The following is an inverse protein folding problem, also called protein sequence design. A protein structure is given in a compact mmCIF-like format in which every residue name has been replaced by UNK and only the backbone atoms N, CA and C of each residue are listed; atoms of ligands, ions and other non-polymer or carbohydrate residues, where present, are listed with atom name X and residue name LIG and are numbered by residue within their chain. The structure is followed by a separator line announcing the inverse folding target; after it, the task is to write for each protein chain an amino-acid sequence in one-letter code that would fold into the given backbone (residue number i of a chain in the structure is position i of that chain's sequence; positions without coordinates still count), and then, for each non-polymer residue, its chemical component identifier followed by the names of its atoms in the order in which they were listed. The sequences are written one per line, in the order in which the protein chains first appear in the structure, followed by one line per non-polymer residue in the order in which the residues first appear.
data_IF_774410371131
#
_entry.id   IF_774410371131
#
_cell.length_a   1.000
_cell.length_b   1.000
_cell.length_c   1.000
_cell.angle_alpha   90.00
_cell.angle_beta   90.00
_cell.angle_gamma   90.00
#
_symmetry.space_group_name_H-M   'P 1'
#
loop_
_entity.id
_entity.type
_entity.pdbx_description
1 polymer ?
#
# COMPACT_ATOMS: atom_id res chain seq x y z
N UNK A 1 21.52 18.10 28.51
CA UNK A 1 20.15 18.38 28.69
C UNK A 1 19.63 18.08 27.07
N UNK A 2 19.69 19.21 26.04
CA UNK A 2 18.60 18.85 24.49
C UNK A 2 19.51 17.45 24.22
N UNK A 3 20.43 17.20 23.93
CA UNK A 3 21.42 15.83 23.55
C UNK A 3 20.54 14.35 24.07
N UNK A 4 20.70 14.65 25.39
CA UNK A 4 20.18 13.28 26.25
C UNK A 4 18.69 13.26 26.28
N UNK A 5 17.91 14.63 25.86
CA UNK A 5 16.60 14.30 25.33
C UNK A 5 16.25 13.43 24.25
N UNK A 6 17.05 14.24 23.01
CA UNK A 6 16.78 13.71 21.27
C UNK A 6 17.33 12.10 21.72
N UNK A 7 18.43 11.51 22.56
CA UNK A 7 18.80 10.38 22.37
C UNK A 7 18.46 9.23 22.99
N UNK A 8 16.79 10.08 24.03
CA UNK A 8 16.47 9.45 25.05
C UNK A 8 14.57 9.37 23.96
N UNK A 9 14.79 9.53 22.81
CA UNK A 9 13.62 9.70 22.04
C UNK A 9 13.70 7.80 20.89
N UNK A 10 12.20 7.63 21.27
CA UNK A 10 12.27 6.44 20.19
C UNK A 10 12.59 6.18 18.78
N UNK A 11 12.75 7.77 17.92
CA UNK A 11 12.96 7.66 16.94
C UNK A 11 14.08 8.10 16.28
N UNK A 12 14.66 8.93 17.40
CA UNK A 12 15.96 9.31 16.86
C UNK A 12 17.31 8.67 18.01
N UNK A 13 18.47 8.29 16.99
CA UNK A 13 19.41 8.09 17.49
C UNK A 13 20.89 9.06 17.26
N UNK A 14 21.46 9.76 18.43
CA UNK A 14 22.51 10.38 18.14
C UNK A 14 23.94 9.50 17.78
N UNK A 15 23.86 9.66 16.32
CA UNK A 15 24.96 8.76 16.01
C UNK A 15 26.32 9.27 16.24
N UNK A 16 27.03 10.57 16.23
CA UNK A 16 28.36 11.26 15.80
C UNK A 16 28.10 12.51 16.60
N UNK A 17 28.67 13.44 17.24
CA UNK A 17 28.78 14.81 17.86
C UNK A 17 30.37 15.41 17.18
N UNK A 18 30.07 16.12 15.85
CA UNK A 18 31.00 16.59 14.68
C UNK A 18 31.32 17.98 15.66
N UNK A 19 32.55 18.03 15.63
CA UNK A 19 32.95 19.38 16.43
C UNK A 19 32.82 20.37 15.28
N UNK A 20 32.64 20.22 14.26
CA UNK A 20 32.09 21.35 12.93
C UNK A 20 31.00 20.95 12.51
N UNK A 21 30.40 21.86 11.89
CA UNK A 21 29.13 21.67 10.57
C UNK A 21 29.62 21.30 9.70
N UNK A 22 30.93 21.81 9.30
CA UNK A 22 31.27 20.88 7.58
C UNK A 22 31.47 19.04 8.02
N UNK A 23 32.48 18.98 9.37
CA UNK A 23 32.31 17.39 9.63
C UNK A 23 31.07 16.66 9.35
N UNK A 24 29.92 17.59 10.18
CA UNK A 24 28.62 17.06 10.06
C UNK A 24 27.80 16.60 8.81
N UNK A 25 28.03 17.47 7.86
CA UNK A 25 27.84 17.51 6.42
C UNK A 25 28.63 16.53 5.54
N UNK A 26 29.70 16.49 5.67
CA UNK A 26 30.69 15.25 5.29
C UNK A 26 29.85 14.07 5.59
N UNK A 27 29.61 13.57 6.99
CA UNK A 27 29.03 12.62 7.33
C UNK A 27 27.57 12.40 7.00
N UNK A 28 27.27 13.36 6.62
CA UNK A 28 25.53 13.52 5.75
C UNK A 28 25.37 13.35 4.45
N UNK A 29 26.63 13.44 3.71
CA UNK A 29 26.78 13.39 2.45
C UNK A 29 27.57 11.85 2.14
N UNK A 30 28.08 11.69 3.40
CA UNK A 30 28.49 9.95 3.13
C UNK A 30 27.09 8.91 3.35
N UNK A 31 25.91 9.31 3.95
CA UNK A 31 24.60 8.81 4.00
C UNK A 31 25.17 8.14 5.41
N UNK A 32 25.98 8.66 6.58
CA UNK A 32 25.92 7.79 8.07
C UNK A 32 24.95 8.67 9.32
N UNK A 33 24.68 9.68 8.31
CA UNK A 33 23.86 9.88 9.51
C UNK A 33 22.22 10.85 8.53
N UNK A 34 21.14 10.84 9.06
CA UNK A 34 20.00 11.49 8.19
C UNK A 34 20.12 12.74 8.39
N UNK A 35 19.54 13.35 9.43
CA UNK A 35 20.34 14.43 9.91
C UNK A 35 21.01 15.18 10.67
N UNK A 36 20.93 16.40 11.01
CA UNK A 36 22.39 17.53 11.71
C UNK A 36 21.66 18.47 12.49
N UNK A 37 21.37 18.06 13.52
CA UNK A 37 21.40 19.18 14.31
C UNK A 37 22.09 20.20 14.97
N UNK A 38 21.95 21.53 14.80
CA UNK A 38 23.23 22.14 14.86
C UNK A 38 22.75 23.23 16.35
N UNK A 39 23.21 23.38 17.63
CA UNK A 39 23.27 23.36 18.82
C UNK A 39 23.82 25.14 18.79
N UNK A 40 23.62 26.28 18.59
CA UNK A 40 24.42 27.36 18.75
C UNK A 40 25.44 27.43 20.31
N UNK A 41 26.63 28.09 19.87
CA UNK A 41 26.97 28.26 21.43
C UNK A 41 26.49 29.03 22.53
N UNK A 42 25.97 29.99 22.32
CA UNK A 42 25.25 30.98 23.01
C UNK A 42 23.16 30.65 23.37
N UNK A 43 23.25 29.04 22.88
CA UNK A 43 21.91 28.72 23.41
C UNK A 43 21.94 28.12 25.00
N UNK A 44 22.90 27.95 25.51
CA UNK A 44 22.94 27.59 27.16
C UNK A 44 22.83 29.01 27.91
N UNK A 45 22.94 30.17 27.41
CA UNK A 45 23.13 31.35 27.54
C UNK A 45 22.23 32.42 27.68
N UNK A 46 22.13 31.95 26.23
CA UNK A 46 20.27 32.61 26.02
C UNK A 46 19.16 32.11 26.88
N UNK A 47 19.23 30.76 27.05
CA UNK A 47 18.20 29.63 28.28
C UNK A 47 18.22 30.76 29.46
N UNK A 48 18.81 30.57 29.95
CA UNK A 48 20.01 31.29 31.39
C UNK A 48 19.55 32.81 31.96
N UNK A 49 19.78 33.35 30.73
CA UNK A 49 19.31 34.97 30.74
C UNK A 49 18.15 34.79 30.04
N UNK A 50 17.01 34.01 30.29
CA UNK A 50 15.53 34.36 29.61
C UNK A 50 15.42 34.47 28.28
N UNK A 51 16.08 34.37 27.50
CA UNK A 51 16.61 34.73 25.64
C UNK A 51 16.03 33.70 25.50
N UNK A 52 15.33 33.98 24.11
CA UNK A 52 15.07 32.73 22.72
C UNK A 52 16.41 32.11 22.41
N UNK A 53 16.17 31.09 22.72
CA UNK A 53 16.98 29.74 22.00
C UNK A 53 16.73 29.34 21.08
N UNK A 54 17.63 29.63 19.77
CA UNK A 54 17.34 28.28 18.62
C UNK A 54 18.17 26.99 18.56
N UNK A 55 17.03 26.21 18.06
CA UNK A 55 18.04 24.80 17.15
C UNK A 55 17.49 24.66 15.92
N UNK A 56 18.62 24.55 15.49
CA UNK A 56 18.79 24.49 13.66
C UNK A 56 18.53 22.56 13.34
N UNK A 57 17.56 21.87 12.50
CA UNK A 57 17.36 20.84 12.06
C UNK A 57 17.77 21.07 10.67
N UNK A 58 18.66 20.16 10.15
CA UNK A 58 18.61 19.56 8.65
C UNK A 58 18.66 18.33 8.33
N UNK A 59 17.64 17.92 7.75
CA UNK A 59 17.21 16.27 7.41
C UNK A 59 16.82 16.37 5.81
N UNK A 60 17.40 14.89 5.62
CA UNK A 60 16.93 14.70 4.39
C UNK A 60 15.65 14.82 3.57
N UNK A 61 14.81 15.02 3.38
CA UNK A 61 13.75 15.27 2.72
C UNK A 61 13.48 14.25 1.40
N UNK A 62 14.06 13.92 1.04
CA UNK A 62 14.33 13.08 0.13
C UNK A 62 13.27 11.64 0.34
N UNK A 63 14.00 11.11 1.76
CA UNK A 63 13.25 9.90 2.53
C UNK A 63 12.01 10.31 3.33
N UNK A 64 11.40 10.55 2.65
CA UNK A 64 9.70 11.36 3.57
C UNK A 64 9.57 10.96 5.18
N UNK A 65 10.11 9.35 4.76
CA UNK A 65 9.35 8.52 6.23
C UNK A 65 10.74 8.32 7.08
N UNK A 66 11.56 8.83 6.65
CA UNK A 66 13.15 9.56 7.78
C UNK A 66 12.92 10.55 7.87
N UNK A 67 12.64 11.64 7.34
CA UNK A 67 12.58 12.63 7.67
C UNK A 67 11.82 13.26 8.88
N UNK A 68 10.21 12.54 8.79
CA UNK A 68 9.42 12.49 9.34
C UNK A 68 9.60 11.87 10.75
N UNK A 69 10.52 10.91 10.82
CA UNK A 69 10.74 10.33 12.23
C UNK A 69 12.04 11.15 13.01
N UNK A 70 12.81 12.01 12.18
CA UNK A 70 13.75 12.83 12.55
C UNK A 70 13.15 14.12 13.04
N UNK A 71 12.28 14.51 12.42
CA UNK A 71 11.94 15.86 12.55
C UNK A 71 10.74 15.76 13.83
N UNK A 72 10.20 14.76 13.88
CA UNK A 72 9.03 14.08 15.23
C UNK A 72 9.92 13.99 16.66
N UNK A 73 11.42 13.59 16.60
CA UNK A 73 12.26 13.18 17.67
C UNK A 73 12.43 14.42 17.96
N UNK A 74 13.33 15.24 16.63
CA UNK A 74 13.59 16.44 17.56
C UNK A 74 12.71 17.26 17.74
N UNK A 75 11.61 17.62 17.51
CA UNK A 75 10.62 18.70 17.99
C UNK A 75 9.77 18.37 19.41
N UNK A 76 9.84 16.76 19.25
CA UNK A 76 9.71 16.01 20.64
C UNK A 76 10.33 16.77 21.75
N UNK A 77 11.64 15.94 21.75
CA UNK A 77 12.69 16.51 22.51
C UNK A 77 13.27 18.00 23.03
N UNK A 78 12.59 18.98 21.64
CA UNK A 78 12.98 20.05 21.96
C UNK A 78 11.90 20.95 22.85
N UNK A 79 10.70 20.62 22.74
CA UNK A 79 9.92 20.91 23.59
C UNK A 79 9.63 20.18 24.77
N UNK A 80 9.83 19.52 25.00
CA UNK A 80 10.45 18.20 26.43
C UNK A 80 11.70 19.39 27.24
N UNK A 81 12.88 19.57 26.61
CA UNK A 81 13.75 20.48 27.67
C UNK A 81 12.83 22.11 27.31
N UNK A 82 12.24 22.08 26.92
CA UNK A 82 11.90 24.15 26.72
C UNK A 82 10.32 23.54 27.92
N UNK A 83 9.77 22.84 28.04
CA UNK A 83 9.02 22.78 28.99
C UNK A 83 9.70 22.17 30.56
N UNK A 84 10.64 21.67 30.62
CA UNK A 84 11.29 21.55 32.18
C UNK A 84 12.54 23.04 32.28
N UNK A 85 12.58 24.12 31.29
CA UNK A 85 13.09 25.23 32.19
C UNK A 85 12.36 26.15 31.61
N UNK A 86 10.83 26.22 31.60
CA UNK A 86 9.80 27.07 31.87
C UNK A 86 9.32 26.30 33.21
N UNK A 87 9.35 24.89 33.68
CA UNK A 87 9.12 24.23 35.11
C UNK A 87 10.03 25.13 36.38
N UNK A 88 11.27 24.66 35.99
CA UNK A 88 12.14 25.10 36.98
C UNK A 88 11.89 26.47 36.80
N UNK A 89 12.11 27.45 35.99
CA UNK A 89 11.84 29.19 35.87
C UNK A 89 10.29 29.22 36.94
N UNK A 90 9.32 28.76 37.31
CA UNK A 90 8.07 29.02 38.08
C UNK A 90 8.48 28.56 39.15
N UNK A 91 9.23 27.47 39.82
CA UNK A 91 9.60 27.11 40.73
C UNK A 91 10.72 27.51 41.62
N UNK A 92 11.88 28.70 40.86
CA UNK A 92 12.18 29.52 41.27
C UNK A 92 11.69 30.58 41.70
N UNK A 93 10.61 30.88 41.00
CA UNK A 93 9.41 31.80 41.70
C UNK A 93 8.69 31.76 42.69
N UNK A 94 8.96 30.96 43.34
CA UNK A 94 7.73 29.85 44.39
C UNK A 94 6.58 29.33 44.12
N UNK A 95 6.68 29.07 42.37
CA UNK A 95 5.38 28.24 42.15
C UNK A 95 5.59 26.98 42.70
N UNK A 96 5.02 26.47 43.01
CA UNK A 96 4.60 24.85 43.53
C UNK A 96 4.54 23.84 41.96
N UNK A 97 5.86 22.70 42.04
CA UNK A 97 5.97 22.24 41.37
C UNK A 97 4.44 21.66 40.41
N UNK A 98 3.96 21.14 40.55
CA UNK A 98 2.23 21.25 39.86
C UNK A 98 1.75 22.09 39.21
N UNK A 99 1.55 23.00 40.12
CA UNK A 99 1.49 24.14 39.20
C UNK A 99 2.27 24.85 38.00
N UNK A 100 3.50 24.99 38.34
CA UNK A 100 4.65 25.04 37.20
C UNK A 100 4.86 24.48 36.09
N UNK A 101 4.14 23.14 36.54
CA UNK A 101 3.79 21.82 35.02
C UNK A 101 2.57 22.73 34.39
N UNK A 102 1.42 22.51 35.14
CA UNK A 102 -0.04 23.43 34.42
C UNK A 102 0.33 24.66 33.55
N UNK A 103 1.27 25.49 34.26
CA UNK A 103 1.49 27.10 33.29
C UNK A 103 2.69 26.89 32.60
N UNK A 104 3.49 25.98 32.43
CA UNK A 104 4.61 25.82 31.45
C UNK A 104 3.80 24.76 30.09
N UNK A 105 2.75 24.09 30.29
CA UNK A 105 1.60 23.41 29.04
C UNK A 105 0.29 23.95 29.80
N UNK A 106 -0.16 25.15 29.28
CA UNK A 106 -1.26 25.13 29.37
C UNK A 106 -2.43 24.46 28.65
N UNK A 107 -2.03 23.82 27.52
CA UNK A 107 -2.68 23.16 26.39
C UNK A 107 -2.05 22.08 26.34
N UNK A 108 -2.08 20.95 26.80
CA UNK A 108 -1.56 19.86 26.58
C UNK A 108 -2.19 19.12 25.32
N UNK A 109 -1.09 18.78 24.27
CA UNK A 109 -1.45 17.86 23.42
C UNK A 109 -1.41 16.84 23.21
N UNK A 110 -2.12 15.73 23.54
CA UNK A 110 -2.12 14.44 23.40
C UNK A 110 -2.49 13.72 21.80
N UNK A 111 -1.41 13.16 21.58
CA UNK A 111 -1.85 12.73 20.15
C UNK A 111 -1.74 10.81 20.22
N UNK A 112 -2.65 10.27 20.21
CA UNK A 112 -2.75 8.80 19.92
C UNK A 112 -3.12 8.07 18.43
N UNK A 113 -1.93 7.73 17.81
CA UNK A 113 -1.74 7.32 17.22
C UNK A 113 -3.07 6.14 16.64
N UNK A 114 -4.71 6.62 15.55
CA UNK A 114 -5.42 5.49 15.51
C UNK A 114 -4.58 4.52 14.62
N UNK A 115 -5.33 2.87 14.71
CA UNK A 115 -4.70 2.00 13.95
C UNK A 115 -3.87 1.91 13.60
N UNK A 116 -2.39 2.34 13.85
CA UNK A 116 -1.21 2.28 13.88
C UNK A 116 -0.48 2.26 15.09
N UNK A 117 -0.63 2.40 16.08
CA UNK A 117 -0.06 2.70 17.51
C UNK A 117 1.10 3.24 16.87
N UNK A 118 2.13 1.84 17.03
CA UNK A 118 3.87 2.18 16.81
C UNK A 118 4.17 2.98 15.41
N UNK A 119 3.21 3.61 14.84
CA UNK A 119 3.76 4.00 13.71
C UNK A 119 4.28 3.27 12.58
N UNK A 120 4.52 2.24 12.63
CA UNK A 120 5.46 1.24 11.99
C UNK A 120 5.39 1.38 10.27
N UNK A 121 6.18 1.84 9.45
CA UNK A 121 6.12 1.53 7.72
C UNK A 121 5.59 0.41 7.70
N UNK A 122 6.14 -1.00 7.99
CA UNK A 122 5.32 -2.18 7.84
C UNK A 122 4.10 -2.65 7.85
N UNK A 123 3.51 -1.77 9.19
CA UNK A 123 1.97 -2.00 9.01
C UNK A 123 1.12 -1.17 8.30
N UNK A 124 1.90 0.11 8.06
CA UNK A 124 1.14 0.84 6.54
C UNK A 124 1.41 -0.12 5.33
N UNK A 125 2.39 0.15 4.87
CA UNK A 125 2.78 -0.67 3.52
C UNK A 125 2.31 -2.11 3.33
N UNK A 126 2.93 -3.08 3.67
CA UNK A 126 2.45 -4.76 4.01
C UNK A 126 1.45 -5.24 3.84
N UNK A 127 0.33 -4.73 4.27
CA UNK A 127 -1.42 -4.73 3.52
C UNK A 127 -1.92 -4.97 1.97
N UNK A 128 -1.64 -3.34 1.51
CA UNK A 128 -1.45 -3.16 0.47
C UNK A 128 -1.00 -3.82 -0.72
N UNK A 129 0.45 -4.02 -0.03
CA UNK A 129 1.56 -4.63 -0.96
C UNK A 129 0.69 -5.90 -1.65
N UNK A 130 0.05 -6.97 -0.11
CA UNK A 130 -0.57 -8.13 -0.24
C UNK A 130 -1.44 -8.34 -1.51
N UNK A 131 -1.90 -7.16 -1.22
CA UNK A 131 -3.15 -7.25 -2.19
C UNK A 131 -2.54 -6.80 -3.30
N UNK A 132 -1.99 -6.43 -3.77
CA UNK A 132 -1.39 -5.84 -5.25
C UNK A 132 -0.59 -7.29 -5.43
N UNK A 133 0.64 -8.11 -4.88
CA UNK A 133 1.00 -9.18 -4.94
C UNK A 133 0.21 -10.24 -5.20
N UNK A 134 -0.88 -10.46 -4.73
CA UNK A 134 -2.36 -11.10 -5.34
C UNK A 134 -2.49 -11.07 -6.46
N UNK A 135 -3.13 -9.23 -6.97
CA UNK A 135 -3.10 -9.54 -7.93
C UNK A 135 -2.39 -9.48 -9.01
N UNK A 136 -1.55 -8.83 -8.81
CA UNK A 136 -0.14 -9.00 -10.08
C UNK A 136 0.27 -10.67 -10.48
N UNK A 137 0.46 -11.40 -9.83
CA UNK A 137 0.47 -12.84 -9.73
C UNK A 137 -0.25 -13.81 -10.39
N UNK A 138 -2.09 -13.10 -10.22
CA UNK A 138 -3.11 -14.35 -10.68
C UNK A 138 -2.74 -13.34 -12.06
N UNK A 139 -2.69 -12.26 -12.85
CA UNK A 139 -3.22 -11.43 -13.73
C UNK A 139 -1.43 -11.98 -14.58
N UNK A 140 -0.57 -11.93 -13.91
CA UNK A 140 0.84 -12.88 -14.57
C UNK A 140 0.13 -13.99 -15.05
N UNK A 141 -0.01 -15.09 -14.31
CA UNK A 141 -0.20 -16.36 -14.13
C UNK A 141 -1.42 -16.71 -15.43
N UNK A 142 -2.13 -16.31 -15.06
CA UNK A 142 -3.20 -16.50 -15.73
C UNK A 142 -2.97 -15.74 -17.81
N UNK A 143 -2.54 -14.80 -17.55
CA UNK A 143 -1.78 -14.11 -19.40
C UNK A 143 -0.68 -14.62 -19.97
N UNK A 144 0.59 -15.69 -19.06
CA UNK A 144 0.93 -16.50 -19.36
C UNK A 144 0.74 -17.71 -19.90
N UNK A 145 -0.20 -18.49 -19.16
CA UNK A 145 -1.19 -19.13 -19.68
C UNK A 145 -2.11 -19.20 -20.99
N UNK A 146 -2.53 -17.86 -20.92
CA UNK A 146 -3.28 -17.62 -22.35
C UNK A 146 -2.22 -17.18 -23.87
N UNK A 147 -1.00 -16.43 -23.39
CA UNK A 147 0.02 -16.43 -24.14
C UNK A 147 0.82 -17.94 -25.08
N UNK A 148 0.91 -18.52 -23.53
CA UNK A 148 1.64 -20.07 -24.14
C UNK A 148 0.46 -21.02 -24.79
N UNK A 149 -0.99 -20.71 -24.32
CA UNK A 149 -2.02 -21.36 -25.46
C UNK A 149 -1.93 -20.91 -26.83
N UNK A 150 -1.51 -19.65 -27.51
CA UNK A 150 -1.78 -19.04 -28.08
C UNK A 150 -0.59 -19.16 -29.25
N UNK A 151 0.53 -19.71 -28.50
CA UNK A 151 2.09 -20.00 -29.34
C UNK A 151 1.82 -21.25 -29.19
N UNK A 152 0.95 -22.01 -28.82
CA UNK A 152 0.55 -23.68 -29.50
C UNK A 152 -0.23 -23.80 -30.72
N UNK A 153 -0.86 -22.91 -30.94
CA UNK A 153 -2.27 -22.71 -31.97
C UNK A 153 -3.32 -22.61 -31.78
N UNK A 154 -4.25 -21.58 -32.29
CA UNK A 154 -5.79 -21.79 -31.85
C UNK A 154 -6.75 -22.91 -31.79
N UNK A 155 -6.25 -23.96 -32.45
CA UNK A 155 -6.70 -24.87 -32.39
C UNK A 155 -6.75 -25.73 -30.96
N UNK A 156 -6.01 -25.62 -30.14
CA UNK A 156 -6.21 -26.02 -28.52
C UNK A 156 -7.63 -25.63 -27.35
N UNK A 157 -7.66 -23.95 -28.14
CA UNK A 157 -9.09 -23.55 -27.71
C UNK A 157 -10.43 -24.25 -28.48
N UNK A 158 -10.22 -23.84 -29.71
CA UNK A 158 -11.57 -24.18 -30.07
C UNK A 158 -11.99 -25.89 -30.11
N UNK A 159 -10.65 -27.00 -29.81
CA UNK A 159 -11.12 -28.08 -29.66
C UNK A 159 -11.79 -28.50 -28.00
N UNK A 160 -11.42 -27.56 -26.93
CA UNK A 160 -12.31 -27.55 -26.24
C UNK A 160 -13.17 -26.93 -26.08
N UNK A 161 -13.86 -25.86 -26.41
CA UNK A 161 -15.00 -25.24 -26.62
C UNK A 161 -16.06 -26.52 -27.52
N UNK A 162 -15.61 -27.13 -28.61
CA UNK A 162 -16.02 -27.77 -29.23
C UNK A 162 -16.42 -29.07 -28.33
N UNK A 163 -15.83 -29.67 -27.61
CA UNK A 163 -15.99 -30.71 -26.64
C UNK A 163 -17.15 -30.42 -25.25
N UNK A 164 -16.88 -28.61 -25.07
CA UNK A 164 -18.03 -28.10 -24.19
C UNK A 164 -19.45 -27.87 -24.95
N UNK A 165 -19.75 -28.49 -25.94
CA UNK A 165 -20.69 -28.25 -27.02
C UNK A 165 -21.29 -26.65 -26.79
N UNK A 166 -19.87 -25.95 -27.21
CA UNK A 166 -19.94 -24.19 -27.75
C UNK A 166 -20.52 -23.82 -26.71
N UNK A 167 -20.52 -24.14 -25.17
CA UNK A 167 -21.24 -23.11 -23.84
C UNK A 167 -19.47 -22.21 -23.33
N UNK A 168 -19.44 -21.52 -23.84
CA UNK A 168 -18.35 -19.94 -23.67
C UNK A 168 -18.70 -19.57 -21.90
N UNK A 169 -19.43 -20.03 -21.29
CA UNK A 169 -20.26 -19.67 -20.00
C UNK A 169 -19.53 -20.78 -19.27
N UNK A 170 -19.69 -22.29 -19.90
CA UNK A 170 -19.01 -23.08 -19.08
C UNK A 170 -17.43 -23.17 -19.12
N UNK A 171 -16.84 -22.84 -19.97
CA UNK A 171 -15.48 -22.24 -20.36
C UNK A 171 -14.87 -21.49 -19.28
N UNK A 172 -15.36 -20.38 -18.69
CA UNK A 172 -14.84 -19.44 -18.51
C UNK A 172 -15.22 -19.77 -16.55
N UNK A 173 -16.60 -20.17 -16.03
CA UNK A 173 -16.64 -20.94 -14.74
C UNK A 173 -15.83 -22.22 -14.89
N UNK A 174 -15.31 -22.98 -15.40
CA UNK A 174 -14.52 -23.84 -14.94
C UNK A 174 -12.51 -23.54 -14.70
N UNK A 175 -12.54 -22.06 -15.48
CA UNK A 175 -11.20 -21.07 -15.22
C UNK A 175 -11.00 -20.99 -14.77
N UNK A 176 -12.35 -19.92 -13.85
CA UNK A 176 -12.51 -19.36 -12.63
C UNK A 176 -12.69 -20.53 -11.41
N UNK A 177 -13.21 -21.18 -11.13
CA UNK A 177 -12.87 -22.69 -10.08
C UNK A 177 -11.66 -22.77 -10.13
N UNK A 178 -10.75 -23.20 -11.24
CA UNK A 178 -9.53 -23.51 -11.29
C UNK A 178 -8.72 -22.52 -10.30
N UNK A 179 -8.84 -21.34 -11.02
CA UNK A 179 -7.94 -20.34 -10.17
C UNK A 179 -8.13 -19.89 -9.02
N UNK A 180 -9.19 -19.89 -8.82
CA UNK A 180 -9.92 -19.99 -7.13
C UNK A 180 -9.45 -20.41 -6.09
N UNK A 181 -9.56 -21.81 -6.52
CA UNK A 181 -9.41 -23.12 -5.94
C UNK A 181 -7.12 -22.62 -5.59
N UNK A 182 -6.55 -22.25 -6.64
CA UNK A 182 -5.46 -21.88 -5.91
C UNK A 182 -5.55 -20.60 -5.13
N UNK A 183 -6.15 -19.50 -5.12
CA UNK A 183 -5.64 -18.26 -4.90
C UNK A 183 -6.38 -18.25 -3.50
N UNK A 184 -7.55 -18.50 -3.29
CA UNK A 184 -7.80 -18.68 -2.22
C UNK A 184 -7.25 -19.25 -1.07
N UNK A 185 -6.59 -20.15 -0.67
CA UNK A 185 -5.59 -20.77 0.08
C UNK A 185 -4.56 -20.12 0.29
N UNK A 186 -4.35 -19.35 -1.07
CA UNK A 186 -2.62 -18.37 -1.33
C UNK A 186 -2.82 -17.48 -0.08
N UNK A 187 -4.49 -16.47 -0.72
CA UNK A 187 -5.02 -15.09 0.32
C UNK A 187 -5.15 -15.15 1.43
N UNK A 188 -5.78 -16.87 1.60
CA UNK A 188 -5.83 -16.90 3.07
C UNK A 188 -4.66 -17.29 4.31
N UNK A 189 -3.55 -17.68 3.49
CA UNK A 189 -1.91 -17.63 3.76
C UNK A 189 -1.92 -16.42 4.12
N UNK A 190 -1.71 -15.46 3.37
CA UNK A 190 -1.28 -14.67 2.74
C UNK A 190 -1.29 -13.11 3.92
N UNK A 191 -2.80 -13.00 4.39
CA UNK A 191 -3.90 -12.34 5.04
C UNK A 191 -3.87 -13.15 6.57
N UNK A 192 -3.72 -14.15 6.85
CA UNK A 192 -4.00 -14.62 8.43
C UNK A 192 -2.65 -15.09 8.95
N UNK A 193 -2.09 -15.63 8.32
CA UNK A 193 -0.46 -16.33 8.57
C UNK A 193 0.69 -15.37 8.55
N UNK A 194 0.86 -15.00 7.42
CA UNK A 194 1.82 -13.72 7.33
C UNK A 194 1.79 -12.33 8.08
N UNK A 195 0.24 -12.11 8.40
CA UNK A 195 -0.08 -10.37 8.58
C UNK A 195 0.02 -11.06 10.74
N UNK A 196 -0.58 -12.57 11.10
CA UNK A 196 -0.43 -12.50 12.16
C UNK A 196 1.37 -12.37 12.72
N UNK A 197 2.00 -13.44 11.59
CA UNK A 197 3.24 -13.56 12.04
C UNK A 197 4.18 -12.85 12.55
N UNK A 198 4.10 -11.62 11.50
CA UNK A 198 4.29 -10.23 11.85
C UNK A 198 4.00 -9.15 12.99
N UNK A 199 3.45 -9.49 13.32
CA UNK A 199 2.43 -8.77 14.20
C UNK A 199 2.07 -7.27 13.65
N UNK A 200 1.20 -7.40 11.91
CA UNK A 200 0.57 -6.18 11.48
C UNK A 200 -0.64 -6.20 12.07
N UNK A 201 -1.84 -4.75 12.04
CA UNK A 201 -2.18 -4.68 12.40
C UNK A 201 -3.55 -5.35 11.78
N UNK A 202 -4.41 -6.39 12.55
CA UNK A 202 -5.68 -7.27 11.65
C UNK A 202 -6.90 -7.39 13.00
N UNK A 203 -7.43 -6.00 12.78
CA UNK A 203 -8.84 -5.78 14.22
C UNK A 203 -9.94 -6.67 13.02
N UNK A 204 -10.23 -6.78 11.89
CA UNK A 204 -11.00 -7.34 10.81
C UNK A 204 -11.62 -8.43 11.35
N UNK A 205 -12.46 -8.90 11.35
CA UNK A 205 -13.69 -10.74 11.18
C UNK A 205 -13.14 -11.02 10.17
N UNK A 206 -12.57 -12.17 9.93
CA UNK A 206 -11.64 -13.31 8.87
C UNK A 206 -13.65 -13.51 8.01
N UNK A 207 -14.80 -13.58 8.41
CA UNK A 207 -15.56 -14.18 7.28
C UNK A 207 -16.02 -12.35 6.59
N UNK A 208 -16.18 -11.59 7.34
CA UNK A 208 -16.45 -10.29 6.76
C UNK A 208 -14.41 -10.08 5.61
N UNK A 209 -13.83 -10.26 5.99
CA UNK A 209 -12.61 -10.35 5.08
C UNK A 209 -12.89 -11.20 3.84
N UNK A 210 -12.86 -12.57 3.83
CA UNK A 210 -13.47 -13.25 3.04
C UNK A 210 -14.54 -13.04 2.02
N UNK A 211 -15.26 -12.23 2.96
CA UNK A 211 -16.85 -12.02 1.85
C UNK A 211 -16.46 -11.10 0.37
N UNK A 212 -15.51 -9.88 1.30
CA UNK A 212 -14.97 -8.60 0.65
C UNK A 212 -13.93 -9.08 0.14
N UNK A 213 -13.04 -10.17 0.16
CA UNK A 213 -12.01 -10.32 -0.79
C UNK A 213 -12.54 -11.52 -2.17
N UNK A 214 -13.36 -12.28 -2.02
CA UNK A 214 -14.23 -12.67 -3.13
C UNK A 214 -14.56 -11.97 -4.80
N UNK A 215 -14.96 -11.23 -4.58
CA UNK A 215 -15.54 -10.23 -5.76
C UNK A 215 -14.24 -9.73 -6.53
N UNK A 216 -12.95 -9.22 -5.56
CA UNK A 216 -12.15 -8.88 -5.54
C UNK A 216 -11.21 -10.18 -6.72
N UNK A 217 -11.03 -11.31 -5.83
CA UNK A 217 -10.38 -12.54 -7.17
C UNK A 217 -11.40 -12.63 -7.84
N UNK A 218 -12.28 -12.79 -7.97
CA UNK A 218 -13.13 -13.07 -9.24
C UNK A 218 -13.03 -11.37 -10.35
N UNK A 219 -12.81 -10.48 -9.72
CA UNK A 219 -12.95 -9.36 -10.79
C UNK A 219 -11.41 -9.34 -11.38
N UNK A 220 -10.12 -9.95 -10.27
CA UNK A 220 -9.05 -9.82 -11.39
C UNK A 220 -8.65 -11.32 -11.87
N UNK A 221 -9.34 -12.26 -11.72
CA UNK A 221 -9.51 -13.70 -12.32
C UNK A 221 -9.92 -13.10 -14.45
N UNK A 222 -11.01 -12.77 -14.07
CA UNK A 222 -11.73 -11.81 -15.33
C UNK A 222 -10.73 -10.73 -16.34
N UNK A 223 -9.92 -10.11 -15.20
CA UNK A 223 -9.45 -9.28 -15.76
C UNK A 223 -8.08 -9.45 -16.23
N UNK A 224 -7.45 -10.56 -15.57
CA UNK A 224 -6.41 -11.56 -16.40
C UNK A 224 -6.76 -12.23 -17.40
N UNK A 225 -8.17 -12.99 -17.48
CA UNK A 225 -8.78 -13.80 -18.60
C UNK A 225 -8.56 -12.71 -19.88
N UNK A 226 -9.08 -11.13 -19.37
CA UNK A 226 -9.20 -10.56 -20.51
C UNK A 226 -8.17 -9.80 -21.15
N UNK A 227 -7.39 -9.55 -20.19
CA UNK A 227 -5.56 -8.97 -21.20
C UNK A 227 -5.35 -10.50 -21.70
N UNK A 228 -5.33 -11.90 -21.28
CA UNK A 228 -4.51 -12.68 -21.86
C UNK A 228 -5.02 -13.17 -23.81
N UNK A 229 -6.37 -12.37 -23.67
CA UNK A 229 -6.76 -12.24 -24.81
C UNK A 229 -6.14 -11.53 -26.20
N UNK A 230 -5.37 -10.28 -25.54
CA UNK A 230 -4.22 -9.68 -26.02
C UNK A 230 -3.29 -10.10 -26.53
N UNK A 231 -2.47 -10.90 -25.74
CA UNK A 231 -1.17 -11.67 -25.99
C UNK A 231 -1.02 -12.21 -26.69
N UNK A 232 0.26 -12.45 -27.46
CA UNK A 232 0.70 -13.34 -28.55
C UNK A 232 1.10 -14.36 -27.80
N UNK A 233 2.54 -14.06 -26.84
CA UNK A 233 3.13 -15.22 -26.05
C UNK A 233 3.32 -14.50 -24.95
N UNK A 234 3.72 -15.91 -24.35
CA UNK A 234 4.41 -16.36 -22.58
C UNK A 234 4.96 -15.10 -22.15
N UNK A 235 5.96 -14.46 -23.05
CA UNK A 235 7.10 -13.69 -22.97
C UNK A 235 6.64 -12.26 -22.95
N UNK A 236 5.31 -12.03 -23.33
CA UNK A 236 5.12 -10.81 -23.92
C UNK A 236 4.03 -10.72 -22.59
N UNK A 237 3.08 -11.28 -22.45
CA UNK A 237 2.55 -11.12 -21.00
C UNK A 237 3.06 -11.01 -19.50
N UNK A 238 4.14 -11.76 -19.57
CA UNK A 238 5.11 -11.84 -18.34
C UNK A 238 5.71 -10.26 -18.61
N UNK A 239 6.60 -9.85 -19.68
CA UNK A 239 6.80 -8.27 -19.69
C UNK A 239 6.18 -7.28 -19.75
N UNK A 240 5.32 -7.00 -20.22
CA UNK A 240 3.85 -6.52 -20.35
C UNK A 240 2.95 -6.03 -19.27
N UNK A 241 2.86 -7.27 -18.26
CA UNK A 241 2.41 -7.44 -16.93
C UNK A 241 3.63 -6.58 -15.97
N UNK A 242 4.47 -6.94 -15.82
CA UNK A 242 5.43 -6.91 -15.29
C UNK A 242 5.68 -4.90 -15.09
N UNK A 243 5.66 -4.55 -16.25
CA UNK A 243 5.73 -2.84 -15.78
C UNK A 243 4.76 -2.39 -15.76
N UNK A 244 3.82 -3.22 -15.66
CA UNK A 244 2.33 -2.39 -15.29
C UNK A 244 2.44 -2.49 -14.05
N UNK A 245 3.53 -3.36 -13.27
CA UNK A 245 2.99 -3.16 -11.60
C UNK A 245 3.37 -1.99 -10.89
N UNK A 246 4.64 -1.28 -11.56
CA UNK A 246 4.76 -0.41 -10.39
C UNK A 246 3.92 0.91 -10.89
N UNK A 247 3.27 1.40 -12.36
CA UNK A 247 2.01 2.08 -11.96
C UNK A 247 0.88 2.14 -11.62
N UNK A 248 0.40 0.78 -11.43
CA UNK A 248 -0.93 0.17 -10.48
C UNK A 248 -0.24 0.39 -9.26
N UNK A 249 0.58 0.32 -8.66
CA UNK A 249 1.22 0.70 -7.31
C UNK A 249 0.71 2.19 -6.97
N UNK A 250 1.28 2.78 -7.97
CA UNK A 250 1.03 3.89 -7.88
C UNK A 250 -0.76 4.60 -7.68
N UNK A 251 -1.20 4.13 -8.52
CA UNK A 251 -2.54 4.27 -8.90
C UNK A 251 -3.52 4.16 -7.80
N UNK A 252 -3.34 2.54 -6.96
CA UNK A 252 -3.87 1.45 -6.35
C UNK A 252 -3.71 2.66 -5.03
N UNK A 253 -3.57 4.10 -4.75
CA UNK A 253 -3.81 4.64 -3.67
C UNK A 253 -3.23 4.43 -2.45
N UNK A 254 -2.06 3.45 -2.48
CA UNK A 254 -0.96 3.12 -1.35
C UNK A 254 -0.30 4.38 -1.21
N UNK A 255 0.33 4.82 -2.19
CA UNK A 255 1.43 6.01 -2.10
C UNK A 255 1.48 6.60 -1.89
N UNK A 256 -0.17 7.40 -2.40
CA UNK A 256 -0.84 8.56 -1.93
C UNK A 256 -2.25 8.49 -2.10
N UNK A 257 -2.97 9.57 -1.46
CA UNK A 257 -4.38 9.54 -1.71
C UNK A 257 -5.11 9.37 -2.98
N UNK A 258 -5.91 8.55 -3.44
CA UNK A 258 -6.39 8.67 -4.46
C UNK A 258 -6.95 9.62 -5.05
N UNK A 259 -7.37 10.68 -4.35
CA UNK A 259 -8.15 11.80 -4.06
C UNK A 259 -7.28 13.16 -5.06
N UNK A 260 -5.90 12.76 -4.74
CA UNK A 260 -4.74 13.49 -4.84
C UNK A 260 -4.62 13.53 -6.35
N UNK A 261 -5.01 12.47 -6.93
CA UNK A 261 -4.49 11.79 -8.59
C UNK A 261 -5.28 13.06 -9.64
N UNK A 262 -4.42 13.25 -10.45
CA UNK A 262 -5.02 14.12 -11.61
C UNK A 262 -6.42 12.76 -12.16
N UNK A 263 -7.44 13.78 -12.31
CA UNK A 263 -9.16 13.25 -12.77
C UNK A 263 -8.84 11.93 -13.60
N UNK A 264 -7.87 12.15 -14.44
CA UNK A 264 -7.58 11.24 -15.81
C UNK A 264 -6.93 9.73 -15.33
N UNK A 265 -5.91 9.96 -14.62
CA UNK A 265 -5.03 8.45 -13.33
C UNK A 265 -6.20 8.12 -12.32
N UNK A 266 -7.16 9.38 -11.96
CA UNK A 266 -8.35 8.91 -11.14
C UNK A 266 -9.19 7.73 -11.30
N UNK A 267 -9.74 8.14 -12.30
CA UNK A 267 -11.02 7.05 -13.56
C UNK A 267 -9.71 5.91 -14.04
N UNK A 268 -8.78 6.01 -14.20
CA UNK A 268 -8.10 4.94 -14.51
C UNK A 268 -7.89 3.69 -13.24
N UNK A 269 -7.09 4.51 -12.56
CA UNK A 269 -7.14 3.73 -11.02
C UNK A 269 -8.90 3.27 -10.50
N UNK A 270 -9.94 3.51 -10.51
CA UNK A 270 -11.04 2.95 -10.37
C UNK A 270 -11.03 1.58 -11.20
N UNK A 271 -10.60 1.31 -12.80
CA UNK A 271 -10.73 0.27 -13.28
C UNK A 271 -10.12 -0.69 -12.56
N UNK A 272 -9.34 -1.38 -11.76
CA UNK A 272 -8.15 -1.64 -11.40
C UNK A 272 -9.01 -2.41 -9.84
N UNK A 273 -9.18 -3.91 -9.72
CA UNK A 273 -9.48 -4.15 -8.84
C UNK A 273 -8.91 -4.08 -7.10
N UNK A 274 -7.33 -3.89 -7.53
CA UNK A 274 -6.54 -3.50 -6.71
C UNK A 274 -6.68 -2.04 -6.23
N UNK A 275 -7.41 -1.06 -6.53
CA UNK A 275 -7.75 0.34 -6.19
C UNK A 275 -9.09 -0.05 -5.02
N UNK A 276 -9.69 -0.51 -4.59
CA UNK A 276 -11.30 -0.57 -4.21
C UNK A 276 -10.95 -1.57 -3.17
N UNK A 277 -10.19 -2.73 -3.48
CA UNK A 277 -9.80 -4.09 -2.38
C UNK A 277 -8.86 -3.06 -1.42
N UNK A 278 -7.86 -2.47 -1.51
CA UNK A 278 -7.44 -1.68 -0.77
C UNK A 278 -7.71 -0.96 0.20
N UNK A 279 -8.66 0.16 -0.54
CA UNK A 279 -9.60 0.89 0.22
C UNK A 279 -10.29 0.40 1.78
N UNK A 280 -10.86 -1.13 0.96
CA UNK A 280 -12.43 -1.40 2.00
C UNK A 280 -11.60 -2.42 2.43
N UNK A 281 -10.11 -2.94 2.68
CA UNK A 281 -9.13 -3.90 3.88
C UNK A 281 -8.63 -2.72 4.25
N UNK A 282 -8.32 -1.62 4.28
CA UNK A 282 -7.73 -0.44 5.02
C UNK A 282 -8.78 0.08 5.99
N UNK A 283 -10.32 -0.22 5.79
CA UNK A 283 -11.25 0.12 6.87
C UNK A 283 -11.82 -1.24 7.40
N UNK A 284 -11.81 -2.37 6.89
CA UNK A 284 -12.29 -3.82 7.43
C UNK A 284 -11.55 -4.16 8.35
N UNK A 285 -9.71 -4.37 7.91
CA UNK A 285 -8.86 -5.06 8.49
C UNK A 285 -8.08 -4.09 9.30
N UNK A 286 -7.39 -2.92 8.93
CA UNK A 286 -6.70 -1.75 9.92
C UNK A 286 -7.17 -0.50 10.93
N UNK A 287 -8.49 -0.91 10.32
CA UNK A 287 -9.28 0.27 11.18
C UNK A 287 -10.12 -0.88 12.26
N UNK A 288 -10.38 -2.22 11.79
CA UNK A 288 -11.64 -2.69 12.55
C UNK A 288 -13.05 -2.43 11.97
N UNK A 289 -13.18 -1.73 11.11
CA UNK A 289 -14.69 -0.90 10.50
C UNK A 289 -15.41 -2.25 10.46
N UNK A 290 -17.19 -1.76 10.98
CA UNK A 290 -18.14 -2.89 10.54
C UNK A 290 -17.96 -2.73 9.05
N UNK A 291 -18.45 -4.17 8.04
CA UNK A 291 -18.93 -4.54 6.70
C UNK A 291 -19.47 -3.10 6.02
N UNK A 292 -20.36 -2.78 6.76
CA UNK A 292 -20.84 -1.51 6.40
C UNK A 292 -20.31 -0.51 5.71
N UNK A 293 -19.22 -0.10 6.23
CA UNK A 293 -18.00 0.94 6.28
C UNK A 293 -17.50 0.63 4.68
N UNK A 294 -17.14 -0.13 4.29
CA UNK A 294 -16.88 -1.21 3.13
C UNK A 294 -17.59 -1.24 2.09
N UNK A 295 -18.70 -0.92 1.81
CA UNK A 295 -19.78 -1.53 0.98
C UNK A 295 -20.28 -0.94 -0.13
N UNK A 296 -19.95 0.36 -0.39
CA UNK A 296 -19.39 0.91 -1.69
C UNK A 296 -18.14 0.25 -2.40
N UNK A 297 -16.91 0.19 -1.75
CA UNK A 297 -15.81 -0.49 -2.53
C UNK A 297 -16.29 -1.94 -2.48
N UNK A 298 -17.16 -3.16 -1.85
CA UNK A 298 -17.15 -4.26 -2.06
C UNK A 298 -18.32 -3.92 -3.56
N UNK A 299 -19.38 -3.20 -3.62
CA UNK A 299 -20.10 -2.77 -4.72
C UNK A 299 -19.43 -2.67 -6.10
N UNK A 300 -18.55 -1.77 -5.67
CA UNK A 300 -17.47 -1.68 -6.88
C UNK A 300 -16.85 -2.73 -7.58
N UNK A 301 -15.82 -3.74 -6.64
CA UNK A 301 -15.88 -4.88 -7.05
C UNK A 301 -16.48 -5.87 -7.63
N UNK A 302 -17.77 -5.95 -7.00
CA UNK A 302 -19.07 -6.66 -8.08
C UNK A 302 -18.87 -6.16 -9.56
N UNK A 303 -19.18 -5.01 -9.54
CA UNK A 303 -19.73 -4.22 -10.74
C UNK A 303 -18.49 -4.37 -11.90
N UNK A 304 -17.01 -4.23 -11.31
CA UNK A 304 -15.97 -4.64 -12.23
C UNK A 304 -16.04 -6.14 -12.45
N UNK A 305 -16.12 -6.85 -11.69
CA UNK A 305 -16.75 -8.50 -11.74
C UNK A 305 -17.41 -8.98 -13.00
N UNK A 306 -18.80 -8.10 -13.02
CA UNK A 306 -19.43 -8.29 -14.04
C UNK A 306 -19.20 -7.83 -15.17
N UNK A 307 -18.35 -6.57 -15.35
CA UNK A 307 -18.12 -6.00 -16.49
C UNK A 307 -16.97 -6.90 -17.20
N UNK A 308 -15.91 -7.13 -16.56
CA UNK A 308 -15.05 -8.25 -16.83
C UNK A 308 -15.62 -9.14 -17.44
N UNK A 309 -16.63 -10.27 -16.73
CA UNK A 309 -17.19 -10.94 -16.77
C UNK A 309 -18.22 -11.44 -18.17
N UNK A 310 -18.42 -9.99 -18.31
CA UNK A 310 -19.63 -10.21 -19.46
C UNK A 310 -18.38 -9.35 -20.67
N UNK A 311 -17.49 -8.99 -20.61
CA UNK A 311 -16.08 -8.54 -21.38
C UNK A 311 -15.82 -10.15 -22.03
N UNK A 312 -15.28 -10.70 -21.26
CA UNK A 312 -15.05 -12.18 -21.56
C UNK A 312 -15.66 -12.94 -22.91
N UNK A 313 -16.85 -13.15 -21.81
CA UNK A 313 -17.88 -14.05 -22.57
C UNK A 313 -18.20 -13.60 -24.38
N UNK A 314 -18.59 -12.42 -24.03
CA UNK A 314 -18.51 -12.05 -25.65
C UNK A 314 -16.95 -11.64 -26.34
N UNK A 315 -16.26 -11.58 -25.91
CA UNK A 315 -14.65 -11.91 -26.35
C UNK A 315 -14.83 -12.94 -27.05
N UNK A 316 -15.10 -14.10 -25.92
CA UNK A 316 -15.06 -15.67 -26.45
C UNK A 316 -16.05 -15.93 -27.11
N UNK A 317 -16.98 -15.53 -27.11
CA UNK A 317 -18.35 -16.23 -28.25
C UNK A 317 -17.76 -15.72 -29.45
N UNK A 318 -17.61 -14.44 -30.15
CA UNK A 318 -17.43 -13.98 -31.28
C UNK A 318 -16.16 -14.68 -31.67
N UNK A 319 -15.08 -15.04 -30.81
CA UNK A 319 -13.83 -15.53 -31.14
C UNK A 319 -14.35 -17.23 -31.58
N UNK A 320 -15.15 -18.16 -30.95
CA UNK A 320 -15.94 -19.23 -31.09
C UNK A 320 -16.85 -19.40 -32.59
N UNK A 321 -17.48 -18.11 -32.35
CA UNK A 321 -19.00 -17.91 -34.43
C UNK A 321 -17.29 -18.22 -35.25
N UNK A 322 -16.30 -17.43 -35.41
CA UNK A 322 -15.66 -17.12 -36.71
C UNK A 322 -15.00 -18.40 -37.01
N UNK A 323 -14.61 -19.18 -35.65
CA UNK A 323 -13.41 -20.49 -35.52
C UNK A 323 -14.74 -21.43 -36.48
N UNK A 324 -15.89 -20.84 -36.13
CA UNK A 324 -16.89 -22.31 -36.60
C UNK A 324 -17.30 -21.36 -38.08
N UNK A 325 -17.62 -20.28 -38.59
CA UNK A 325 -17.23 -20.24 -39.85
C UNK A 325 -16.80 -20.83 -40.45
N UNK A 326 -15.11 -20.54 -40.23
CA UNK A 326 -14.16 -21.16 -40.98
C UNK A 326 -13.38 -22.47 -41.49
N UNK A 327 -14.48 -23.40 -40.30
CA UNK A 327 -14.25 -24.88 -40.23
C UNK A 327 -15.25 -25.41 -41.17
N UNK A 328 -16.42 -24.42 -41.65
CA UNK A 328 -17.27 -24.84 -41.96
C UNK A 328 -17.06 -24.67 -43.47
N UNK A 329 -16.67 -23.30 -44.04
CA UNK A 329 -16.04 -23.05 -45.15
C UNK A 329 -15.03 -23.82 -46.05
N UNK A 330 -13.96 -24.59 -44.99
CA UNK A 330 -12.95 -25.34 -45.22
C UNK A 330 -13.59 -26.75 -45.81
N UNK A 331 -14.65 -27.13 -44.70
CA UNK A 331 -15.22 -28.13 -45.04
C UNK A 331 -16.52 -28.72 -46.50
N UNK A 332 -16.72 -27.15 -46.98
CA UNK A 332 -17.40 -26.99 -48.33
C UNK A 332 -16.61 -26.56 -49.38
N UNK A 333 -15.14 -26.62 -49.23
CA UNK A 333 -14.30 -26.38 -50.12
C UNK A 333 -13.86 -27.65 -50.55
N UNK A 334 -13.77 -28.43 -50.00
CA UNK A 334 -13.24 -29.92 -50.07
C UNK A 334 -14.37 -30.91 -50.29
#
# INVERSE_FOLDING_TARGET
MLFRSIDATEQVLVASKPSSLTEATEQFYKGEVNGIIVIPEDYSKNIVSKRQAYVALYADASYMLIYKQVLQGTVSATMSVSNEVKINQYEMLGVNADLAKNYSTPVEFISEPLYNPVSGYGSYAVPPLILLIIQQSLLMGIGMLGGSQKEKGVMSYVGILAKLKGSTVRLIIGKTLAYLAIYIPVTLYLLMFVMRGFNFPHLGNILEIMTFILPFLLASIFLGMLLSTIFKSREQSLITLLFTSVPLLFLSGFSWPVESLPLGFKYLAEVFPSTPVIKGMIKLNSMGTPFAAASMEWLQLWILTAIFFFANWIILHLTFLKHKEHIEQVRQAI
#
